data_IF_421125134876
#
_entry.id   IF_421125134876
#
_cell.length_a   1.000
_cell.length_b   1.000
_cell.length_c   1.000
_cell.angle_alpha   90.00
_cell.angle_beta   90.00
_cell.angle_gamma   90.00
#
_symmetry.space_group_name_H-M   'P 1'
#
loop_
_entity.id
_entity.type
_entity.pdbx_description
1 polymer ?
#
# COMPACT_ATOMS: atom_id res chain seq x y z
N UNK A 1 44.80 -3.35 -21.56
CA UNK A 1 43.54 -2.71 -20.94
C UNK A 1 42.34 -2.40 -21.88
N UNK A 2 41.70 -3.98 -22.19
CA UNK A 2 40.65 -4.35 -22.60
C UNK A 2 39.28 -4.88 -22.21
N UNK A 3 39.76 -5.31 -20.51
CA UNK A 3 39.10 -6.14 -20.27
C UNK A 3 37.56 -5.37 -19.00
N UNK A 4 38.03 -3.99 -19.55
CA UNK A 4 36.73 -3.17 -18.26
C UNK A 4 35.89 -3.32 -19.13
N UNK A 5 35.69 -2.75 -20.12
CA UNK A 5 34.50 -2.62 -21.06
C UNK A 5 33.53 -3.90 -21.32
N UNK A 6 33.72 -5.03 -20.36
CA UNK A 6 32.69 -6.07 -21.19
C UNK A 6 31.59 -6.23 -20.00
N UNK A 7 31.75 -5.87 -18.59
CA UNK A 7 31.22 -5.82 -17.15
C UNK A 7 30.20 -5.07 -17.78
N UNK A 8 30.06 -3.83 -18.48
CA UNK A 8 29.03 -2.63 -18.24
C UNK A 8 27.81 -3.04 -19.15
N UNK A 9 28.21 -4.08 -20.14
CA UNK A 9 27.12 -4.58 -21.02
C UNK A 9 26.02 -5.38 -20.60
N UNK A 10 26.42 -6.49 -19.39
CA UNK A 10 25.96 -7.13 -18.78
C UNK A 10 24.55 -6.85 -17.87
N UNK A 11 24.64 -5.69 -17.65
CA UNK A 11 23.75 -5.19 -16.31
C UNK A 11 22.38 -4.76 -16.88
N UNK A 12 22.51 -4.63 -18.64
CA UNK A 12 21.32 -3.69 -19.23
C UNK A 12 20.31 -4.74 -19.98
N UNK A 13 20.64 -6.26 -19.62
CA UNK A 13 19.69 -7.18 -20.50
C UNK A 13 18.94 -8.43 -19.18
N UNK A 14 18.68 -7.71 -18.13
CA UNK A 14 18.10 -8.77 -17.51
C UNK A 14 17.12 -7.83 -16.75
N UNK A 15 16.11 -6.70 -17.61
CA UNK A 15 15.31 -6.59 -17.25
C UNK A 15 13.64 -6.72 -17.82
N UNK A 16 13.71 -7.18 -18.73
CA UNK A 16 12.44 -7.78 -19.52
C UNK A 16 12.34 -9.35 -19.39
N UNK A 17 12.05 -9.62 -17.67
CA UNK A 17 11.05 -11.30 -17.85
C UNK A 17 10.05 -10.62 -17.37
N UNK A 18 9.12 -10.70 -17.79
CA UNK A 18 7.69 -11.16 -17.68
C UNK A 18 6.85 -10.88 -16.53
N UNK A 19 6.73 -9.90 -16.15
CA UNK A 19 4.97 -9.64 -15.76
C UNK A 19 4.14 -10.35 -16.54
N UNK A 20 4.11 -11.91 -15.94
CA UNK A 20 2.21 -12.40 -16.83
C UNK A 20 1.64 -11.77 -15.57
N UNK A 21 0.99 -11.32 -16.15
CA UNK A 21 -0.65 -10.82 -15.26
C UNK A 21 -1.54 -12.43 -15.55
N UNK A 22 -1.31 -12.90 -14.68
CA UNK A 22 -1.94 -14.03 -13.97
C UNK A 22 -3.63 -13.55 -13.62
N UNK A 23 -4.18 -13.44 -14.58
CA UNK A 23 -5.58 -13.85 -14.18
C UNK A 23 -6.40 -15.02 -14.11
N UNK A 24 -6.26 -15.27 -13.07
CA UNK A 24 -6.75 -16.53 -12.52
C UNK A 24 -8.36 -15.80 -11.44
N UNK A 25 -8.91 -14.95 -12.03
CA UNK A 25 -10.25 -14.81 -11.26
C UNK A 25 -11.25 -15.81 -10.88
N UNK A 26 -10.92 -16.48 -9.88
CA UNK A 26 -12.16 -17.70 -9.42
C UNK A 26 -12.93 -17.11 -8.75
N UNK A 27 -14.30 -17.57 -9.44
CA UNK A 27 -15.63 -16.82 -8.99
C UNK A 27 -15.81 -16.48 -7.56
N UNK A 28 -15.21 -16.20 -6.59
CA UNK A 28 -15.21 -15.96 -5.44
C UNK A 28 -14.71 -14.37 -5.62
N UNK A 29 -13.87 -13.80 -6.09
CA UNK A 29 -13.55 -12.37 -6.39
C UNK A 29 -14.39 -11.68 -7.34
N UNK A 30 -15.65 -11.79 -7.45
CA UNK A 30 -16.33 -11.10 -8.65
C UNK A 30 -17.81 -10.52 -7.11
N UNK A 31 -18.36 -11.37 -6.35
CA UNK A 31 -18.85 -11.26 -4.86
C UNK A 31 -18.31 -9.79 -4.10
N UNK A 32 -16.71 -10.45 -3.73
CA UNK A 32 -15.77 -9.38 -2.96
C UNK A 32 -15.63 -7.80 -3.29
N UNK A 33 -15.23 -7.68 -4.61
CA UNK A 33 -15.46 -6.49 -5.65
C UNK A 33 -16.59 -5.67 -5.63
N UNK A 34 -17.69 -6.89 -5.97
CA UNK A 34 -19.26 -5.98 -5.72
C UNK A 34 -19.40 -5.71 -4.37
N UNK A 35 -18.87 -6.29 -3.47
CA UNK A 35 -19.40 -5.77 -2.00
C UNK A 35 -18.54 -4.45 -1.48
N UNK A 36 -17.41 -4.24 -2.08
CA UNK A 36 -16.74 -3.28 -1.60
C UNK A 36 -16.60 -2.15 -2.16
N UNK A 37 -17.44 -2.36 -3.75
CA UNK A 37 -18.02 -1.05 -4.35
C UNK A 37 -19.15 -0.71 -3.99
N UNK A 38 -20.39 -1.61 -3.62
CA UNK A 38 -20.72 -0.90 -2.27
C UNK A 38 -20.91 -0.41 -1.14
N UNK A 39 -19.94 -0.78 -0.81
CA UNK A 39 -19.82 -0.15 0.64
C UNK A 39 -18.78 1.56 0.31
N UNK A 40 -18.05 1.53 -0.72
CA UNK A 40 -17.56 2.93 -0.81
C UNK A 40 -18.93 3.71 -1.06
N UNK A 41 -19.84 3.30 -2.63
CA UNK A 41 -20.72 3.73 -2.99
C UNK A 41 -21.50 4.66 -1.80
N UNK A 42 -21.79 3.56 -0.71
CA UNK A 42 -22.71 3.91 0.07
C UNK A 42 -21.90 4.67 1.25
N UNK A 43 -20.39 4.74 1.80
CA UNK A 43 -19.87 5.82 1.92
C UNK A 43 -20.03 7.43 1.60
N UNK A 44 -20.18 7.55 0.12
CA UNK A 44 -19.84 8.62 -0.76
C UNK A 44 -21.33 9.35 -0.49
N UNK A 45 -22.26 8.37 -0.19
CA UNK A 45 -23.47 9.06 0.09
C UNK A 45 -23.91 9.70 1.36
N UNK A 46 -23.54 8.89 2.48
CA UNK A 46 -23.87 9.26 3.35
C UNK A 46 -23.66 10.63 4.23
N UNK A 47 -24.35 11.50 4.52
CA UNK A 47 -23.95 12.49 5.42
C UNK A 47 -23.45 12.56 6.46
N UNK A 48 -22.76 11.48 6.92
CA UNK A 48 -22.13 11.34 8.46
C UNK A 48 -20.57 11.26 8.23
N UNK A 49 -20.44 10.95 7.01
CA UNK A 49 -19.31 10.62 6.25
C UNK A 49 -18.39 12.23 6.09
N UNK A 50 -17.09 12.27 6.75
CA UNK A 50 -16.65 13.32 6.04
C UNK A 50 -16.49 14.04 5.02
N UNK A 51 -17.01 15.34 4.55
CA UNK A 51 -16.89 15.62 3.01
C UNK A 51 -15.46 16.00 2.76
N UNK A 52 -14.39 16.17 3.52
CA UNK A 52 -12.68 16.16 3.00
C UNK A 52 -12.62 14.62 2.28
N UNK A 53 -12.80 13.21 3.31
CA UNK A 53 -12.30 12.38 2.62
C UNK A 53 -13.17 11.75 1.17
N UNK A 54 -14.23 12.79 1.15
CA UNK A 54 -14.91 12.37 -0.19
C UNK A 54 -14.04 13.07 -1.19
N UNK A 55 -13.52 14.53 -0.69
CA UNK A 55 -12.92 15.09 -1.59
C UNK A 55 -11.26 14.12 -1.83
N UNK A 56 -10.97 13.64 -1.21
CA UNK A 56 -9.47 12.75 -1.57
C UNK A 56 -9.57 11.74 -2.32
N UNK A 57 -10.79 11.07 -2.08
CA UNK A 57 -11.38 10.01 -2.71
C UNK A 57 -11.14 10.63 -4.04
N UNK A 58 -12.14 11.63 -4.74
CA UNK A 58 -12.65 12.16 -5.53
C UNK A 58 -11.08 12.74 -6.37
N UNK A 59 -10.16 13.40 -5.74
CA UNK A 59 -9.20 14.25 -6.49
C UNK A 59 -7.45 13.05 -6.31
N UNK A 60 -8.18 11.49 -5.73
CA UNK A 60 -6.50 10.79 -6.33
C UNK A 60 -5.36 11.46 -5.09
N UNK A 61 -5.68 12.38 -4.39
CA UNK A 61 -4.42 12.68 -3.65
C UNK A 61 -5.19 13.42 -2.57
N UNK A 62 -3.79 13.92 -1.03
CA UNK A 62 -4.12 15.01 -0.48
C UNK A 62 -4.72 16.03 -1.06
N UNK A 63 -5.20 16.54 -0.13
CA UNK A 63 -5.78 18.18 -0.51
C UNK A 63 -5.58 18.86 1.21
N UNK A 64 -5.57 20.06 0.77
CA UNK A 64 -4.88 21.20 2.14
C UNK A 64 -6.61 21.39 2.78
N UNK A 65 -6.48 20.60 4.28
CA UNK A 65 -7.39 20.47 5.29
C UNK A 65 -7.46 21.22 6.59
N UNK A 66 -7.94 20.88 7.27
CA UNK A 66 -7.69 20.98 8.63
C UNK A 66 -7.04 20.02 9.31
N UNK A 67 -5.69 20.20 9.84
CA UNK A 67 -4.56 19.01 10.15
C UNK A 67 -5.47 17.45 11.36
N UNK A 68 -6.22 18.31 12.03
CA UNK A 68 -7.30 17.55 12.89
C UNK A 68 -7.77 16.39 11.80
N UNK A 69 -8.45 17.38 11.01
CA UNK A 69 -9.47 16.20 10.03
C UNK A 69 -8.60 15.42 9.14
N UNK A 70 -7.03 15.91 8.47
CA UNK A 70 -6.58 15.37 7.71
C UNK A 70 -5.85 14.32 8.58
N UNK A 71 -5.46 14.14 9.72
CA UNK A 71 -5.03 13.00 10.48
C UNK A 71 -5.99 12.12 10.98
N UNK A 72 -7.10 12.73 11.21
CA UNK A 72 -7.95 11.71 11.73
C UNK A 72 -8.17 10.63 10.45
N UNK A 73 -8.20 10.39 9.41
CA UNK A 73 -7.95 9.53 8.30
C UNK A 73 -7.03 8.06 8.96
N UNK A 74 -6.14 8.21 9.62
CA UNK A 74 -5.05 7.38 10.29
C UNK A 74 -6.22 6.65 11.62
N UNK A 75 -7.45 7.39 12.19
CA UNK A 75 -8.01 6.48 13.29
C UNK A 75 -8.86 6.03 12.51
N UNK A 76 -9.51 6.17 11.56
CA UNK A 76 -10.67 5.86 10.38
C UNK A 76 -9.79 4.51 10.08
N UNK A 77 -8.96 4.71 9.36
CA UNK A 77 -8.52 3.31 9.11
C UNK A 77 -8.69 2.04 10.22
N UNK A 78 -8.24 1.97 11.06
CA UNK A 78 -8.51 1.23 12.04
C UNK A 78 -10.04 1.14 13.28
N UNK A 79 -10.88 1.85 11.98
CA UNK A 79 -12.28 2.18 12.80
C UNK A 79 -12.64 0.53 13.09
N UNK A 80 -14.10 0.64 13.93
CA UNK A 80 -14.56 0.09 13.99
C UNK A 80 -16.07 -0.71 13.52
N UNK A 81 -16.03 0.45 12.47
CA UNK A 81 -17.00 0.19 11.35
C UNK A 81 -17.13 -0.10 10.50
N UNK A 82 -17.27 -1.42 10.05
CA UNK A 82 -17.06 -2.37 8.65
C UNK A 82 -17.21 -1.86 7.71
N UNK A 83 -18.44 -1.52 7.75
CA UNK A 83 -19.14 -1.00 6.34
C UNK A 83 -18.26 0.37 5.71
N UNK A 84 -17.38 0.69 6.48
CA UNK A 84 -16.74 1.46 5.53
C UNK A 84 -15.26 1.54 5.49
N UNK A 85 -15.05 0.78 5.86
CA UNK A 85 -13.38 0.47 6.09
C UNK A 85 -12.46 0.17 4.74
N UNK A 86 -13.68 -0.27 3.79
CA UNK A 86 -13.11 -0.13 1.88
C UNK A 86 -12.69 1.33 1.75
N UNK A 87 -13.86 2.10 2.11
CA UNK A 87 -13.31 3.70 2.01
C UNK A 87 -12.58 4.27 2.68
N UNK A 88 -12.22 4.01 4.16
CA UNK A 88 -11.27 4.72 4.59
C UNK A 88 -9.67 3.89 3.95
N UNK A 89 -9.26 2.87 3.87
CA UNK A 89 -8.22 2.01 3.22
C UNK A 89 -8.59 2.82 1.89
N UNK A 90 -9.19 3.18 0.94
CA UNK A 90 -9.25 4.04 0.14
C UNK A 90 -8.50 5.57 -0.02
N UNK A 91 -9.00 5.99 0.66
CA UNK A 91 -8.81 7.61 1.17
C UNK A 91 -7.51 7.90 1.57
N UNK A 92 -7.16 6.49 2.78
CA UNK A 92 -5.93 6.64 3.57
C UNK A 92 -4.80 6.48 2.40
N UNK A 93 -5.22 5.67 1.56
CA UNK A 93 -3.98 4.90 0.42
C UNK A 93 -4.07 6.34 -0.25
N UNK A 94 -4.97 6.86 -1.49
CA UNK A 94 -5.53 8.14 -1.81
C UNK A 94 -4.00 9.58 -1.78
N UNK A 95 -4.28 9.27 0.39
CA UNK A 95 -3.95 10.78 0.79
C UNK A 95 -2.17 10.67 0.93
N UNK A 96 -1.69 9.23 0.73
CA UNK A 96 -0.47 8.85 0.76
C UNK A 96 0.64 10.18 -0.57
N UNK A 97 -0.26 10.05 -1.24
CA UNK A 97 0.00 10.85 -2.84
C UNK A 97 -0.03 12.11 -2.80
N UNK A 98 0.93 13.15 -2.36
CA UNK A 98 1.21 14.57 -2.28
C UNK A 98 1.08 14.78 -0.52
N UNK A 99 1.47 13.34 0.11
CA UNK A 99 2.05 13.52 1.64
C UNK A 99 3.20 13.85 1.90
N UNK A 100 3.91 15.37 2.66
CA UNK A 100 4.92 15.73 2.85
C UNK A 100 4.67 15.75 4.66
N UNK A 101 6.11 16.08 5.10
CA UNK A 101 6.36 16.51 6.64
C UNK A 101 5.53 15.41 7.86
N UNK A 102 5.23 16.26 8.78
CA UNK A 102 4.79 15.35 9.39
C UNK A 102 2.93 15.11 9.24
N UNK A 103 2.77 15.20 8.00
CA UNK A 103 1.62 14.26 7.81
C UNK A 103 2.12 12.85 7.17
N UNK A 104 2.93 12.81 6.05
CA UNK A 104 3.89 11.78 5.72
C UNK A 104 4.15 11.07 6.75
N UNK A 105 5.00 11.43 8.11
CA UNK A 105 5.05 10.54 9.18
C UNK A 105 4.23 9.63 9.79
N UNK A 106 3.09 10.22 10.13
CA UNK A 106 1.73 10.07 10.40
C UNK A 106 1.25 8.81 9.83
N UNK A 107 0.96 9.21 8.37
CA UNK A 107 0.69 7.87 7.29
C UNK A 107 1.63 6.59 7.68
N UNK A 108 3.00 6.91 7.54
CA UNK A 108 3.89 6.12 7.70
C UNK A 108 3.83 4.89 9.17
N UNK A 109 4.13 5.60 10.16
CA UNK A 109 3.60 4.92 11.36
C UNK A 109 2.17 3.77 10.97
N UNK A 110 1.26 4.39 10.94
CA UNK A 110 -0.41 4.27 10.58
C UNK A 110 -0.18 2.83 9.26
N UNK A 111 0.58 3.00 8.30
CA UNK A 111 0.42 2.06 7.41
C UNK A 111 1.32 1.17 7.66
N UNK A 112 2.58 0.95 8.73
CA UNK A 112 3.38 0.15 9.19
C UNK A 112 2.56 -0.35 10.35
N UNK A 113 1.87 -0.09 10.71
CA UNK A 113 0.77 -0.54 12.15
C UNK A 113 -0.20 -1.36 11.39
N UNK A 114 -0.53 -0.95 10.09
CA UNK A 114 -1.87 -1.87 9.07
C UNK A 114 -1.01 -2.85 8.91
N UNK A 115 -0.12 -2.69 7.99
CA UNK A 115 0.35 -4.01 7.70
C UNK A 115 0.86 -4.97 8.43
N UNK A 116 1.39 -5.02 9.80
CA UNK A 116 1.54 -5.54 10.89
C UNK A 116 0.36 -6.22 11.40
N UNK A 117 -0.70 -5.61 11.56
CA UNK A 117 -2.39 -6.07 12.07
C UNK A 117 -2.92 -6.69 11.48
N UNK A 118 -3.10 -5.81 9.99
CA UNK A 118 -4.48 -6.25 9.19
C UNK A 118 -3.37 -6.91 7.50
N UNK A 119 -2.64 -7.23 7.55
CA UNK A 119 -1.98 -7.83 6.65
C UNK A 119 -2.93 -8.77 5.82
N UNK A 120 -3.97 -9.43 5.88
CA UNK A 120 -5.18 -10.01 5.37
C UNK A 120 -5.89 -8.87 4.54
N UNK A 121 -6.28 -8.03 4.72
CA UNK A 121 -7.32 -7.01 4.66
C UNK A 121 -6.53 -6.06 3.86
N UNK A 122 -5.27 -5.78 4.04
CA UNK A 122 -4.36 -4.99 3.30
C UNK A 122 -4.15 -5.68 1.34
N UNK A 123 -3.66 -6.97 1.60
CA UNK A 123 -4.06 -7.63 0.48
C UNK A 123 -5.26 -8.04 -0.39
N UNK A 124 -6.42 -8.05 0.74
CA UNK A 124 -7.47 -8.77 -0.16
C UNK A 124 -8.27 -6.81 -0.88
N UNK A 125 -7.81 -5.86 -0.20
CA UNK A 125 -8.20 -4.78 -0.61
C UNK A 125 -7.35 -4.13 -2.14
N UNK A 126 -6.20 -4.51 -1.59
CA UNK A 126 -5.70 -4.55 -3.45
C UNK A 126 -5.76 -5.24 -4.65
N UNK A 127 -5.86 -6.72 -3.95
CA UNK A 127 -6.38 -7.89 -4.86
C UNK A 127 -8.09 -7.40 -5.60
N UNK A 128 -8.62 -6.60 -4.48
CA UNK A 128 -10.04 -6.74 -4.86
C UNK A 128 -10.63 -5.49 -4.84
N UNK A 129 -9.88 -4.01 -4.89
CA UNK A 129 -10.84 -2.98 -5.24
C UNK A 129 -9.82 -2.59 -6.61
N UNK A 130 -10.43 -2.43 -7.76
CA UNK A 130 -9.99 -2.18 -9.22
C UNK A 130 -9.56 -1.28 -9.78
N UNK A 131 -9.88 -0.03 -8.05
CA UNK A 131 -9.09 1.15 -7.90
C UNK A 131 -7.92 1.72 -8.01
N UNK A 132 -7.43 -0.05 -7.31
CA UNK A 132 -6.11 0.28 -6.68
C UNK A 132 -5.01 -0.04 -7.68
N UNK A 133 -3.65 0.63 -7.91
CA UNK A 133 -3.11 0.28 -9.20
C UNK A 133 -1.19 0.31 -8.40
N UNK A 134 -0.58 -0.19 -9.33
CA UNK A 134 1.07 -0.31 -8.44
C UNK A 134 1.75 0.76 -8.28
N UNK A 135 1.30 2.11 -8.51
CA UNK A 135 1.52 3.76 -7.79
C UNK A 135 1.04 3.56 -6.73
N UNK A 136 -0.47 3.24 -6.31
CA UNK A 136 -1.02 3.42 -4.77
C UNK A 136 0.20 2.02 -4.31
N UNK A 137 0.34 1.25 -4.85
CA UNK A 137 1.49 0.56 -3.64
C UNK A 137 2.65 0.86 -3.69
N UNK A 138 3.50 1.73 -4.76
CA UNK A 138 4.75 2.30 -4.68
C UNK A 138 4.53 3.73 -2.83
N UNK A 139 2.96 4.17 -3.36
CA UNK A 139 3.09 5.45 -2.08
C UNK A 139 2.92 4.68 -0.81
N UNK A 140 2.35 3.53 -0.62
CA UNK A 140 2.67 2.11 0.57
C UNK A 140 4.14 2.34 1.24
N UNK A 141 4.77 1.92 -0.28
CA UNK A 141 6.36 1.68 0.21
C UNK A 141 7.20 2.65 0.42
N UNK A 142 7.16 3.66 -0.11
CA UNK A 142 7.14 5.11 0.38
C UNK A 142 7.33 5.41 1.86
N UNK A 143 5.87 5.03 1.98
CA UNK A 143 5.40 5.77 3.69
C UNK A 143 6.44 4.85 4.41
N UNK A 144 5.83 3.74 4.41
CA UNK A 144 6.58 2.30 4.92
C UNK A 144 8.21 2.13 5.00
N UNK A 145 9.02 2.74 3.97
CA UNK A 145 9.78 2.73 4.10
C UNK A 145 11.01 4.01 4.77
N UNK A 146 9.82 5.39 4.76
CA UNK A 146 9.97 6.48 5.84
C UNK A 146 9.81 6.13 7.51
N UNK A 147 8.84 5.34 7.33
CA UNK A 147 9.05 4.81 9.14
C UNK A 147 9.93 3.84 9.30
N UNK A 148 10.67 2.92 8.24
CA UNK A 148 11.65 2.10 8.64
C UNK A 148 12.77 3.00 9.07
N UNK A 149 13.36 3.99 7.68
CA UNK A 149 14.15 5.31 8.35
C UNK A 149 14.33 5.69 9.28
N UNK A 150 13.17 6.07 9.99
CA UNK A 150 12.79 6.74 11.19
C UNK A 150 13.35 5.63 12.73
N UNK A 151 12.18 4.99 12.56
CA UNK A 151 12.71 3.39 13.58
C UNK A 151 13.89 2.82 14.02
N UNK A 152 14.63 2.57 12.44
CA UNK A 152 15.97 1.32 12.48
C UNK A 152 16.60 1.75 11.64
N UNK A 153 17.20 3.38 11.90
CA UNK A 153 18.02 3.79 10.99
C UNK A 153 19.76 2.90 11.40
N UNK A 154 20.51 2.60 10.18
CA UNK A 154 21.62 2.06 10.05
C UNK A 154 21.09 0.42 9.88
N UNK A 155 19.77 -0.19 9.88
CA UNK A 155 19.38 -1.18 10.02
C UNK A 155 18.06 -2.03 9.54
N UNK A 156 17.94 -0.68 8.06
CA UNK A 156 16.65 -0.81 7.55
C UNK A 156 16.35 -2.03 6.84
N UNK A 157 17.54 -2.76 6.10
CA UNK A 157 18.09 -3.84 5.84
C UNK A 157 17.06 -5.29 6.43
N UNK A 158 17.64 -5.10 7.77
CA UNK A 158 16.95 -5.91 9.03
C UNK A 158 15.74 -5.80 9.23
N UNK A 159 15.26 -4.95 9.24
CA UNK A 159 13.61 -4.39 9.86
C UNK A 159 12.75 -4.79 8.29
N UNK A 160 13.07 -4.58 7.00
CA UNK A 160 12.59 -4.94 5.93
C UNK A 160 12.70 -6.52 5.98
N UNK A 161 13.69 -7.18 6.39
CA UNK A 161 13.53 -8.87 6.33
C UNK A 161 12.50 -9.21 7.21
N UNK A 162 12.42 -8.36 8.51
CA UNK A 162 11.54 -8.99 9.48
C UNK A 162 10.28 -8.56 9.09
N UNK A 163 9.71 -7.64 8.42
CA UNK A 163 8.70 -7.21 7.93
C UNK A 163 7.99 -8.17 7.05
N UNK A 164 9.18 -8.46 6.23
CA UNK A 164 8.46 -9.78 5.28
C UNK A 164 8.22 -10.80 5.85
N UNK A 165 8.99 -11.02 6.80
CA UNK A 165 8.55 -12.74 8.01
C UNK A 165 7.23 -12.06 8.44
N UNK A 166 6.88 -11.51 9.47
CA UNK A 166 5.68 -10.84 9.19
C UNK A 166 4.44 -11.01 8.60
N UNK A 167 4.50 -10.18 7.39
CA UNK A 167 3.65 -10.46 6.48
C UNK A 167 3.34 -11.59 6.02
N UNK A 168 4.85 -12.74 5.88
CA UNK A 168 3.79 -13.70 5.29
C UNK A 168 3.58 -14.94 6.25
N UNK A 169 3.77 -14.52 7.89
CA UNK A 169 3.33 -14.77 8.83
C UNK A 169 1.91 -14.95 8.88
N UNK A 170 1.51 -14.08 8.53
CA UNK A 170 -0.09 -13.47 8.53
C UNK A 170 -1.24 -13.63 7.24
N UNK A 171 -0.44 -14.04 6.01
CA UNK A 171 -0.83 -15.07 4.91
C UNK A 171 -1.09 -15.72 5.22
N UNK A 172 -2.20 -16.72 3.84
CA UNK A 172 -2.48 -18.01 3.61
C UNK A 172 -1.37 -18.46 2.56
N UNK A 173 -0.42 -19.77 3.65
CA UNK A 173 0.27 -19.98 2.36
C UNK A 173 0.30 -20.63 0.88
N UNK A 174 -1.28 -20.82 1.15
CA UNK A 174 -1.93 -21.43 -0.21
C UNK A 174 -2.73 -20.14 -1.43
N UNK A 175 -2.14 -19.22 -1.26
CA UNK A 175 -2.85 -17.93 -1.98
C UNK A 175 -1.90 -17.48 -2.44
N UNK A 176 -1.53 -17.69 -4.15
CA UNK A 176 -0.47 -17.11 -4.76
C UNK A 176 -0.97 -15.58 -5.17
N UNK A 177 -1.55 -15.20 -5.31
CA UNK A 177 -2.42 -13.76 -5.36
C UNK A 177 -1.37 -12.71 -4.31
N UNK A 178 -1.96 -13.49 -2.75
CA UNK A 178 -1.59 -12.50 -1.25
C UNK A 178 -0.15 -12.83 -1.74
N UNK A 179 0.38 -13.80 -1.52
CA UNK A 179 2.23 -13.76 -1.65
C UNK A 179 2.78 -12.92 -2.78
N UNK A 180 2.14 -12.69 -3.77
CA UNK A 180 2.59 -12.18 -5.14
C UNK A 180 2.13 -10.85 -4.86
N UNK A 181 1.60 -10.01 -4.15
CA UNK A 181 1.13 -8.74 -3.54
C UNK A 181 2.49 -8.38 -2.22
N UNK A 182 2.36 -8.89 -1.12
CA UNK A 182 3.60 -8.95 -0.41
C UNK A 182 4.97 -8.87 -1.27
N UNK A 183 5.20 -10.00 -1.98
CA UNK A 183 6.45 -10.00 -2.72
C UNK A 183 6.60 -8.96 -3.56
N UNK A 184 5.98 -7.94 -4.08
CA UNK A 184 5.99 -6.90 -4.85
C UNK A 184 5.90 -5.59 -3.87
N UNK A 185 5.41 -5.52 -2.54
CA UNK A 185 5.46 -4.71 -1.51
C UNK A 185 7.10 -4.81 -1.35
N UNK A 186 7.32 -6.04 -0.92
CA UNK A 186 8.57 -5.98 -0.37
C UNK A 186 10.20 -5.59 -1.47
N UNK A 187 9.57 -5.90 -2.26
CA UNK A 187 11.03 -5.75 -3.98
C UNK A 187 10.52 -4.13 -4.07
N UNK A 188 9.65 -3.56 -4.17
CA UNK A 188 9.87 -1.97 -3.65
C UNK A 188 10.58 -1.27 -2.61
N UNK A 189 10.47 -1.64 -0.91
CA UNK A 189 11.08 -1.39 -0.21
C UNK A 189 12.63 -1.63 -0.44
N UNK A 190 13.15 -3.03 -0.92
CA UNK A 190 14.51 -3.05 -1.43
C UNK A 190 14.81 -2.08 -2.75
N UNK A 191 14.29 -1.90 -3.22
CA UNK A 191 14.46 -0.98 -4.85
C UNK A 191 14.60 0.75 -3.57
N UNK A 192 14.11 0.99 -3.18
CA UNK A 192 13.71 2.29 -2.42
C UNK A 192 15.14 2.68 -1.43
N UNK A 193 15.18 1.70 -0.69
CA UNK A 193 16.61 1.47 0.11
C UNK A 193 17.95 1.59 -0.72
N UNK A 194 17.72 1.09 -1.89
CA UNK A 194 19.24 1.31 -2.75
C UNK A 194 19.33 2.59 -3.62
N UNK A 195 18.31 3.65 -3.76
CA UNK A 195 18.15 4.59 -3.68
C UNK A 195 18.66 5.48 -2.98
N UNK A 196 18.36 5.56 -1.87
CA UNK A 196 18.66 6.39 -0.45
C UNK A 196 20.39 6.05 -0.58
#
# INVERSE_FOLDING_TARGET
MIIAKTIKTIRATLFIASVIVFSNVSAQDSSSNNLYKVNIEKALLDSNVNSYFKQVYYKNQIISGDDSVMLSITDSLFSSESQYHAFYFMVFTRSMNGADGFYSEALGFAAMEFLETHTLEFVNYFNSLALLDSSDLRNWANCVYGEIQLSSEENELEAISNLKKTLSMNISENLEAQRGLITQLIEMLLIINSEG
#
